data_IF_579729027951
#
_entry.id   IF_579729027951
#
_cell.length_a   1.000
_cell.length_b   1.000
_cell.length_c   1.000
_cell.angle_alpha   90.00
_cell.angle_beta   90.00
_cell.angle_gamma   90.00
#
_symmetry.space_group_name_H-M   'P 1'
#
loop_
_entity.id
_entity.type
_entity.pdbx_description
1 polymer ?
#
# COMPACT_ATOMS: atom_id res chain seq x y z
N UNK A 1 1.79 -19.88 11.98
CA UNK A 1 0.91 -20.85 11.17
C UNK A 1 2.10 -21.50 9.34
N UNK A 2 1.58 -22.81 9.60
CA UNK A 2 2.46 -23.33 8.50
C UNK A 2 2.15 -22.90 7.02
N UNK A 3 3.02 -22.36 6.23
CA UNK A 3 2.85 -21.58 4.82
C UNK A 3 3.28 -22.82 3.79
N UNK A 4 2.34 -22.70 2.65
CA UNK A 4 1.79 -23.45 1.53
C UNK A 4 3.55 -22.98 0.67
N UNK A 5 3.85 -24.10 0.13
CA UNK A 5 4.72 -23.81 -1.07
C UNK A 5 4.88 -22.20 -1.49
N UNK A 6 3.44 -22.68 -2.46
CA UNK A 6 2.86 -21.49 -3.17
C UNK A 6 3.54 -19.86 -2.03
N UNK A 7 2.91 -19.63 -1.36
CA UNK A 7 3.05 -18.27 -0.36
C UNK A 7 4.69 -18.77 -0.12
N UNK A 8 5.55 -19.38 0.46
CA UNK A 8 6.83 -19.68 -0.20
C UNK A 8 7.73 -19.11 -1.22
N UNK A 9 7.12 -19.71 -1.74
CA UNK A 9 7.55 -19.25 -3.37
C UNK A 9 7.59 -17.27 -2.99
N UNK A 10 6.42 -16.81 -2.91
CA UNK A 10 6.12 -15.73 -3.32
C UNK A 10 6.85 -14.78 -2.38
N UNK A 11 7.10 -15.22 -0.75
CA UNK A 11 7.74 -14.66 0.30
C UNK A 11 9.76 -14.54 -0.90
N UNK A 12 9.62 -15.48 -1.36
CA UNK A 12 11.46 -15.48 -1.82
C UNK A 12 11.10 -14.23 -2.40
N UNK A 13 10.10 -14.06 -3.60
CA UNK A 13 10.52 -12.72 -4.43
C UNK A 13 10.56 -11.73 -3.61
N UNK A 14 9.68 -11.52 -2.12
CA UNK A 14 9.67 -9.96 -1.60
C UNK A 14 11.08 -9.94 -0.73
N UNK A 15 12.27 -10.34 -0.94
CA UNK A 15 13.52 -10.88 -0.68
C UNK A 15 14.07 -9.45 -1.58
N UNK A 16 15.21 -9.32 -0.15
CA UNK A 16 16.15 -7.83 -0.90
C UNK A 16 16.74 -8.30 -1.95
N UNK A 17 16.56 -7.56 -3.11
CA UNK A 17 17.49 -7.69 -4.66
C UNK A 17 17.10 -8.46 -5.37
N UNK A 18 15.64 -9.50 -5.68
CA UNK A 18 15.34 -10.06 -5.78
C UNK A 18 14.03 -9.32 -6.51
N UNK A 19 12.96 -8.06 -6.50
CA UNK A 19 12.32 -7.40 -7.71
C UNK A 19 13.00 -5.88 -7.50
N UNK A 20 12.87 -5.64 -5.84
CA UNK A 20 13.28 -4.55 -5.41
C UNK A 20 14.99 -4.50 -4.57
N UNK A 21 15.76 -3.34 -4.31
CA UNK A 21 16.71 -3.51 -3.66
C UNK A 21 16.07 -3.62 -2.21
N UNK A 22 15.54 -3.30 -1.66
CA UNK A 22 15.33 -3.26 -0.21
C UNK A 22 14.24 -4.39 -0.26
N UNK A 23 13.36 -4.92 -1.10
CA UNK A 23 12.54 -5.58 -1.10
C UNK A 23 10.74 -5.19 -0.35
N UNK A 24 10.12 -6.38 0.09
CA UNK A 24 8.83 -5.69 0.50
C UNK A 24 8.69 -6.14 2.33
N UNK A 25 10.12 -6.84 2.59
CA UNK A 25 9.12 -7.15 4.16
C UNK A 25 10.26 -6.74 5.08
N UNK A 26 11.66 -5.56 5.10
CA UNK A 26 12.09 -5.53 5.69
C UNK A 26 13.11 -5.76 6.48
N UNK A 27 13.05 -6.13 7.92
CA UNK A 27 13.76 -6.80 8.71
C UNK A 27 12.68 -7.81 9.57
N UNK A 28 11.32 -8.10 8.89
CA UNK A 28 10.44 -8.77 9.47
C UNK A 28 10.47 -10.32 9.15
N UNK A 29 10.66 -11.25 10.04
CA UNK A 29 11.52 -12.44 9.33
C UNK A 29 10.22 -13.44 9.71
N UNK A 30 9.03 -12.96 10.07
CA UNK A 30 7.78 -14.34 10.22
C UNK A 30 7.54 -14.85 8.78
N UNK A 31 6.62 -15.67 9.03
CA UNK A 31 6.09 -15.90 7.78
C UNK A 31 5.60 -15.09 6.92
N UNK A 32 4.86 -14.60 5.66
CA UNK A 32 4.06 -14.33 4.92
C UNK A 32 2.02 -14.11 5.54
N UNK A 33 2.16 -15.61 5.51
CA UNK A 33 0.64 -15.69 5.87
C UNK A 33 0.52 -15.12 7.39
N UNK A 34 1.26 -14.69 8.23
CA UNK A 34 1.34 -14.56 9.48
C UNK A 34 1.43 -13.14 9.68
N UNK A 35 2.03 -12.25 8.64
CA UNK A 35 2.09 -10.77 8.56
C UNK A 35 0.63 -10.89 7.92
N UNK A 36 0.04 -11.21 6.54
CA UNK A 36 -1.05 -11.33 6.20
C UNK A 36 -2.34 -11.16 7.52
N UNK A 37 -2.12 -12.19 7.98
CA UNK A 37 -3.44 -12.54 9.05
C UNK A 37 -3.33 -11.34 10.25
N UNK A 38 -2.08 -11.05 10.58
CA UNK A 38 -2.27 -9.82 11.69
C UNK A 38 -2.83 -8.51 10.99
N UNK A 39 -2.53 -8.26 9.60
CA UNK A 39 -2.74 -7.32 9.09
C UNK A 39 -3.99 -6.70 9.06
N UNK A 40 -4.72 -8.22 8.61
CA UNK A 40 -6.44 -8.55 8.27
C UNK A 40 -7.41 -8.25 9.43
N UNK A 41 -6.54 -8.40 10.50
CA UNK A 41 -7.06 -8.63 12.22
C UNK A 41 -7.53 -7.26 12.28
N UNK A 42 -6.13 -6.49 12.31
CA UNK A 42 -6.02 -4.88 12.50
C UNK A 42 -7.28 -4.01 11.52
N UNK A 43 -7.40 -4.70 10.43
CA UNK A 43 -8.44 -3.91 9.72
C UNK A 43 -9.84 -4.35 9.76
N UNK A 44 -9.74 -5.47 10.13
CA UNK A 44 -11.15 -6.03 11.10
C UNK A 44 -12.00 -5.44 12.48
N UNK A 45 -11.16 -5.49 12.92
CA UNK A 45 -11.22 -4.78 14.12
C UNK A 45 -11.60 -3.27 14.36
N UNK A 46 -10.75 -2.18 13.34
CA UNK A 46 -11.63 -1.11 12.82
C UNK A 46 -12.68 -0.62 12.06
N UNK A 47 -13.28 -2.11 11.82
CA UNK A 47 -14.69 -2.00 11.21
C UNK A 47 -14.58 -1.94 9.51
N UNK A 48 -13.36 -2.02 9.27
CA UNK A 48 -13.56 -1.72 7.60
C UNK A 48 -12.62 -2.95 6.93
N UNK A 49 -12.28 -2.71 5.53
CA UNK A 49 -11.85 -3.86 4.70
C UNK A 49 -10.57 -3.44 3.89
N UNK A 50 -10.09 -4.32 3.52
CA UNK A 50 -9.13 -3.98 2.49
C UNK A 50 -9.74 -3.29 1.31
N UNK A 51 -10.47 -3.93 1.20
CA UNK A 51 -11.22 -3.52 -0.61
C UNK A 51 -11.55 -2.20 -0.45
N UNK A 52 -11.93 -1.78 0.59
CA UNK A 52 -12.40 -0.33 1.06
C UNK A 52 -11.35 0.81 1.42
N UNK A 53 -10.04 0.08 1.85
CA UNK A 53 -8.86 1.14 1.85
C UNK A 53 -8.09 1.04 0.40
N UNK A 54 -8.14 0.33 -0.16
CA UNK A 54 -8.02 -0.01 -1.74
C UNK A 54 -8.52 1.07 -2.34
N UNK A 55 -10.08 1.16 -2.46
CA UNK A 55 -10.95 2.23 -3.48
C UNK A 55 -10.60 3.77 -3.16
N UNK A 56 -10.68 3.78 -1.70
CA UNK A 56 -10.31 5.15 -0.95
C UNK A 56 -8.63 5.39 -1.59
N UNK A 57 -7.41 4.62 -1.65
CA UNK A 57 -6.30 5.06 -1.90
C UNK A 57 -6.28 5.26 -3.55
N UNK A 58 -7.42 4.57 -4.48
CA UNK A 58 -7.45 5.02 -5.88
C UNK A 58 -7.91 6.37 -5.73
N UNK A 59 -9.33 6.59 -5.16
CA UNK A 59 -9.70 7.67 -5.20
C UNK A 59 -8.91 9.04 -5.34
N UNK A 60 -7.97 9.09 -4.47
CA UNK A 60 -6.72 9.93 -4.13
C UNK A 60 -5.95 9.96 -5.25
N UNK A 61 -5.40 8.62 -5.51
CA UNK A 61 -4.29 8.90 -7.29
C UNK A 61 -5.15 8.84 -8.08
N UNK A 62 -6.58 8.80 -8.40
CA UNK A 62 -7.19 9.05 -9.61
C UNK A 62 -7.72 10.81 -9.37
N UNK A 63 -7.85 11.17 -8.65
CA UNK A 63 -7.92 12.47 -8.19
C UNK A 63 -7.01 13.50 -8.41
N UNK A 64 -5.86 13.04 -7.83
CA UNK A 64 -4.52 13.79 -7.64
C UNK A 64 -4.01 13.60 -9.36
N UNK A 65 -3.64 13.18 -9.91
CA UNK A 65 -3.42 13.19 -11.90
C UNK A 65 -3.46 14.56 -12.11
N UNK A 66 -5.20 14.74 -11.64
CA UNK A 66 -4.84 16.09 -12.43
C UNK A 66 -4.57 17.69 -11.87
N UNK A 67 -3.67 17.51 -10.99
CA UNK A 67 -2.42 18.19 -10.96
C UNK A 67 -1.12 18.14 -11.39
N UNK A 68 -1.06 17.52 -12.12
CA UNK A 68 0.27 17.45 -13.28
C UNK A 68 1.66 17.58 -12.55
N UNK A 69 1.27 16.87 -11.61
CA UNK A 69 2.46 16.27 -10.33
C UNK A 69 2.39 17.68 -9.42
N UNK A 70 1.61 18.38 -9.81
CA UNK A 70 1.26 19.48 -8.35
C UNK A 70 0.13 19.44 -7.09
N UNK A 71 0.07 19.20 -5.58
CA UNK A 71 -0.53 19.28 -4.81
C UNK A 71 -2.05 19.84 -5.83
N UNK A 72 -2.84 19.61 -5.66
CA UNK A 72 -4.32 20.00 -5.50
C UNK A 72 -4.99 19.94 -4.18
N UNK A 73 -5.66 20.55 -3.85
CA UNK A 73 -7.05 20.24 -2.95
C UNK A 73 -8.46 19.74 -2.92
N UNK A 74 -8.53 18.90 -2.06
CA UNK A 74 -9.55 17.95 -2.70
C UNK A 74 -10.85 18.49 -1.33
N UNK A 75 -11.25 18.32 -1.29
CA UNK A 75 -12.88 18.41 -0.19
C UNK A 75 -12.43 19.27 1.06
N UNK A 76 -11.41 20.33 1.09
CA UNK A 76 -11.37 21.26 1.46
C UNK A 76 -10.22 20.74 2.80
N UNK A 77 -9.89 19.45 2.91
CA UNK A 77 -9.01 18.35 3.71
C UNK A 77 -8.10 18.11 3.14
N UNK A 78 -7.97 17.49 1.95
CA UNK A 78 -6.67 17.01 1.88
C UNK A 78 -6.17 18.01 0.70
N UNK A 79 -4.75 17.76 0.90
CA UNK A 79 -3.65 18.17 -0.07
C UNK A 79 -3.13 16.97 -1.03
N UNK A 80 -3.49 16.81 -2.29
CA UNK A 80 -2.92 15.53 -3.01
C UNK A 80 -1.94 15.99 -4.22
N UNK A 81 -1.23 15.25 -4.30
CA UNK A 81 -0.30 15.38 -5.42
C UNK A 81 0.07 13.30 -6.01
N UNK A 82 0.14 13.60 -7.45
CA UNK A 82 0.26 12.29 -7.76
C UNK A 82 1.53 12.47 -8.99
N UNK A 83 3.36 11.94 -8.74
CA UNK A 83 3.76 12.03 -9.51
C UNK A 83 4.85 10.79 -9.70
N UNK A 84 4.95 10.76 -11.09
CA UNK A 84 5.98 8.95 -11.21
C UNK A 84 7.55 9.16 -11.66
N UNK A 85 7.94 8.24 -11.44
CA UNK A 85 9.40 7.97 -12.09
C UNK A 85 9.64 6.97 -13.57
N UNK A 86 10.48 6.85 -13.79
CA UNK A 86 10.58 5.94 -14.86
C UNK A 86 10.75 4.54 -14.75
N UNK A 87 9.96 3.68 -15.29
CA UNK A 87 10.03 2.08 -14.86
C UNK A 87 8.90 1.57 -14.26
N UNK A 88 9.10 0.08 -14.29
CA UNK A 88 7.76 -0.67 -14.10
C UNK A 88 8.24 -1.49 -12.79
N UNK A 89 7.35 -1.86 -11.85
CA UNK A 89 7.85 -3.24 -11.37
C UNK A 89 6.86 -4.44 -11.36
N UNK A 90 7.24 -5.94 -11.34
CA UNK A 90 6.34 -7.11 -11.39
C UNK A 90 5.86 -7.01 -9.66
N UNK A 91 4.75 -7.83 -9.72
CA UNK A 91 4.31 -8.12 -8.50
C UNK A 91 4.65 -9.19 -7.89
N UNK A 92 5.20 -9.58 -6.74
CA UNK A 92 6.11 -10.46 -6.22
C UNK A 92 4.86 -11.55 -5.71
N UNK A 93 3.83 -11.15 -5.98
CA UNK A 93 2.57 -12.38 -5.61
C UNK A 93 2.27 -13.03 -7.52
N UNK A 94 3.01 -12.45 -8.15
CA UNK A 94 2.60 -12.87 -9.64
C UNK A 94 1.86 -12.33 -10.28
N UNK A 95 1.35 -12.80 -11.57
CA UNK A 95 -0.27 -12.38 -12.21
C UNK A 95 0.44 -11.85 -13.75
N UNK A 96 0.06 -11.57 -14.61
CA UNK A 96 0.18 -10.86 -15.67
C UNK A 96 0.13 -9.02 -15.61
N UNK A 97 1.39 -8.50 -16.56
CA UNK A 97 1.74 -7.31 -16.03
C UNK A 97 2.48 -6.58 -15.53
N UNK A 98 2.82 -5.57 -15.17
CA UNK A 98 3.79 -4.60 -14.38
C UNK A 98 3.03 -3.64 -13.96
N UNK A 99 3.54 -3.28 -12.76
CA UNK A 99 3.38 -1.85 -12.53
C UNK A 99 4.06 -0.06 -12.25
N UNK A 100 3.55 0.71 -13.44
CA UNK A 100 4.28 2.02 -13.28
C UNK A 100 4.75 2.48 -11.89
N UNK A 101 5.98 2.95 -11.72
CA UNK A 101 6.19 3.82 -10.40
C UNK A 101 5.44 4.90 -10.21
N UNK A 102 4.07 4.91 -9.45
CA UNK A 102 3.42 5.77 -9.51
C UNK A 102 3.13 6.55 -8.49
N UNK A 103 3.66 7.66 -7.94
CA UNK A 103 3.62 7.81 -6.02
C UNK A 103 2.31 8.78 -6.36
N UNK A 104 2.04 8.47 -4.73
CA UNK A 104 0.37 9.55 -4.51
C UNK A 104 1.13 9.57 -3.41
N UNK A 105 0.96 11.11 -3.19
CA UNK A 105 0.96 11.91 -1.24
C UNK A 105 -0.32 12.37 -0.95
N UNK A 106 -1.00 11.96 0.19
CA UNK A 106 -2.16 12.40 0.45
C UNK A 106 -1.66 13.26 2.03
N UNK A 107 -1.82 14.74 1.82
CA UNK A 107 -1.61 15.22 2.96
C UNK A 107 -3.34 15.80 3.34
N UNK A 108 -3.84 15.16 5.17
CA UNK A 108 -4.71 15.55 5.60
C UNK A 108 -4.30 16.46 6.29
N UNK A 109 -4.96 17.82 6.16
CA UNK A 109 -4.35 18.98 6.55
C UNK A 109 -5.55 19.29 8.09
N UNK A 110 -6.75 18.52 8.02
CA UNK A 110 -7.19 18.33 9.74
C UNK A 110 -6.21 17.44 10.81
N UNK A 111 -5.75 16.44 10.47
CA UNK A 111 -4.61 15.56 11.22
C UNK A 111 -3.30 16.01 11.48
N UNK A 112 -2.92 16.89 10.40
CA UNK A 112 -1.33 17.49 10.24
C UNK A 112 -0.74 16.59 9.87
N UNK A 113 -0.89 15.25 8.98
CA UNK A 113 -0.46 14.05 8.45
C UNK A 113 -0.59 13.63 7.20
N UNK A 114 0.48 13.10 6.44
CA UNK A 114 0.80 12.62 5.18
C UNK A 114 0.97 11.50 5.25
N UNK A 115 0.99 10.58 4.07
CA UNK A 115 0.98 9.17 4.01
C UNK A 115 1.33 9.14 2.02
N UNK A 116 2.62 8.62 1.98
CA UNK A 116 2.87 8.38 0.85
C UNK A 116 2.98 6.98 0.53
N UNK A 117 1.82 6.45 -1.25
CA UNK A 117 2.23 5.25 -1.35
C UNK A 117 2.14 5.01 -2.86
N UNK A 118 2.16 3.89 -3.45
CA UNK A 118 2.57 3.55 -4.67
C UNK A 118 0.80 2.79 -5.54
N UNK A 119 0.89 2.65 -6.52
CA UNK A 119 -0.18 2.07 -7.53
C UNK A 119 0.02 0.45 -7.43
N UNK A 120 1.60 0.03 -7.11
CA UNK A 120 1.77 -1.30 -6.54
C UNK A 120 1.08 -1.71 -5.04
N UNK A 121 1.33 -0.69 -4.53
CA UNK A 121 0.85 -0.58 -2.64
C UNK A 121 -0.73 -0.72 -3.01
N UNK A 122 -1.69 -0.19 -3.80
CA UNK A 122 -3.22 -0.26 -4.45
C UNK A 122 -3.18 -1.70 -4.25
N UNK A 123 -2.65 -2.32 -5.76
CA UNK A 123 -2.63 -3.48 -5.89
C UNK A 123 -2.46 -4.38 -4.67
N UNK A 124 -1.46 -4.46 -3.75
CA UNK A 124 -1.01 -5.20 -2.90
C UNK A 124 -2.38 -4.95 -1.74
N UNK A 125 -2.83 -3.89 -1.47
CA UNK A 125 -3.85 -3.90 -0.59
C UNK A 125 -5.15 -4.69 -1.13
N UNK A 126 -5.59 -3.94 -2.12
CA UNK A 126 -6.53 -4.36 -3.07
C UNK A 126 -6.61 -6.35 -3.14
N UNK A 127 -5.50 -7.11 -3.75
CA UNK A 127 -5.88 -8.11 -3.77
C UNK A 127 -5.07 -9.09 -2.92
N UNK A 128 -4.25 -8.51 -2.45
CA UNK A 128 -4.19 -9.55 -1.57
C UNK A 128 -3.96 -9.35 0.22
N UNK A 129 -4.74 -7.98 0.76
CA UNK A 129 -4.57 -7.96 1.68
C UNK A 129 -2.98 -7.31 2.38
N UNK A 130 -2.01 -6.44 2.02
CA UNK A 130 -0.40 -6.77 1.63
C UNK A 130 0.08 -5.27 2.27
N UNK A 131 0.53 -5.09 3.10
CA UNK A 131 0.95 -3.56 3.37
C UNK A 131 2.60 -3.57 3.82
N UNK A 132 3.30 -4.41 3.45
CA UNK A 132 4.55 -4.61 3.43
C UNK A 132 5.00 -5.20 4.83
N UNK A 133 6.24 -5.68 4.77
CA UNK A 133 6.58 -5.93 6.24
C UNK A 133 7.23 -5.15 7.59
N UNK A 134 6.56 -5.42 8.63
CA UNK A 134 7.56 -4.35 9.65
C UNK A 134 9.04 -3.95 9.41
N UNK A 135 9.36 -2.50 9.27
CA UNK A 135 10.79 -2.74 9.17
C UNK A 135 11.05 -2.01 7.64
N UNK A 136 9.99 -2.65 6.70
CA UNK A 136 10.45 -2.04 5.36
C UNK A 136 10.04 -0.84 5.23
N UNK A 137 11.09 0.01 4.32
CA UNK A 137 10.88 1.41 4.43
C UNK A 137 9.86 2.39 3.68
N UNK A 138 8.71 1.02 3.13
CA UNK A 138 8.00 1.74 2.65
C UNK A 138 6.12 0.75 3.09
N UNK A 139 6.66 0.54 4.40
CA UNK A 139 5.63 -0.15 4.71
C UNK A 139 4.36 0.58 5.28
N UNK A 140 3.44 0.33 4.73
CA UNK A 140 2.16 1.30 5.25
C UNK A 140 1.38 0.71 6.04
N UNK A 141 1.07 1.25 7.11
CA UNK A 141 0.08 0.86 8.39
C UNK A 141 -1.40 1.08 8.25
N UNK A 142 -1.53 -0.09 8.66
CA UNK A 142 -3.37 0.06 8.05
C UNK A 142 -3.86 0.86 8.75
N UNK A 143 -3.37 1.25 10.28
CA UNK A 143 -4.39 2.54 11.05
C UNK A 143 -4.28 3.62 10.16
N UNK A 144 -2.70 3.97 9.80
CA UNK A 144 -2.69 4.94 9.41
C UNK A 144 -3.17 5.16 8.26
N UNK A 145 -3.67 4.32 7.33
CA UNK A 145 -4.41 4.67 5.79
C UNK A 145 -5.44 5.01 6.43
N UNK A 146 -6.71 4.14 6.92
CA UNK A 146 -7.80 4.82 7.77
C UNK A 146 -7.75 5.64 8.20
N UNK A 147 -7.10 6.26 9.05
CA UNK A 147 -6.96 7.58 9.98
C UNK A 147 -6.78 8.39 8.94
N UNK A 148 -5.72 8.43 8.29
CA UNK A 148 -4.99 9.87 7.51
C UNK A 148 -6.43 9.93 6.22
N UNK A 149 -6.55 9.03 5.67
CA UNK A 149 -7.15 8.82 4.51
C UNK A 149 -9.19 8.71 4.40
N UNK A 150 -8.92 8.68 5.53
CA UNK A 150 -10.70 8.84 6.42
C UNK A 150 -11.01 7.85 5.47
N UNK A 151 -10.96 6.45 6.14
CA UNK A 151 -11.91 5.60 4.99
C UNK A 151 -12.79 5.29 5.80
N UNK A 152 -14.02 4.73 4.97
CA UNK A 152 -15.27 4.33 5.56
C UNK A 152 -15.56 3.01 6.39
N UNK A 153 -15.70 3.81 8.05
CA UNK A 153 -16.16 2.36 8.98
C UNK A 153 -17.48 2.45 8.87
N UNK A 154 -17.71 0.76 9.42
CA UNK A 154 -18.75 0.50 9.68
C UNK A 154 -19.52 1.15 10.88
#
# INVERSE_FOLDING_TARGET
MKQSPEYDHIQQQMQPGVITLPGFLGHDKRNLIDILIEDEGTVLRADTSHQKIAERMQYFRDAGVDGLGEFITLDDTFDVRVDSVRGKLPSPFGGPGMFDKVNTTVVNKKLDKEITFTDLHIHFVRDHGFYEGKGSPFRLEPLDLIHILQVETA
#
